data_IF_531414134832
#
_entry.id   IF_531414134832
#
_cell.length_a   1.000
_cell.length_b   1.000
_cell.length_c   1.000
_cell.angle_alpha   90.00
_cell.angle_beta   90.00
_cell.angle_gamma   90.00
#
_symmetry.space_group_name_H-M   'P 1'
#
loop_
_entity.id
_entity.type
_entity.pdbx_description
1 polymer ?
#
# COMPACT_ATOMS: atom_id res chain seq x y z
N UNK A 1 -25.28 25.55 -24.69
CA UNK A 1 -24.53 25.46 -23.51
C UNK A 1 -23.23 24.78 -24.27
N UNK A 2 -22.18 25.64 -23.98
CA UNK A 2 -20.83 25.60 -25.07
C UNK A 2 -20.18 24.33 -24.23
N UNK A 3 -19.70 23.68 -24.68
CA UNK A 3 -18.83 22.55 -24.58
C UNK A 3 -17.55 22.78 -24.59
N UNK A 4 -16.76 23.49 -23.99
CA UNK A 4 -15.28 23.76 -23.83
C UNK A 4 -14.79 22.49 -23.95
N UNK A 5 -14.02 21.62 -24.59
CA UNK A 5 -13.69 20.44 -23.76
C UNK A 5 -12.04 20.56 -23.63
N UNK A 6 -11.82 20.81 -22.76
CA UNK A 6 -9.76 21.04 -21.76
C UNK A 6 -8.88 20.21 -23.43
N UNK A 7 -8.12 21.02 -23.90
CA UNK A 7 -7.14 20.80 -24.37
C UNK A 7 -5.90 20.33 -23.97
N UNK A 8 -5.62 19.23 -23.49
CA UNK A 8 -4.37 18.72 -22.12
C UNK A 8 -2.90 18.82 -23.74
N UNK A 9 -2.10 19.58 -23.39
CA UNK A 9 -0.89 19.72 -24.60
C UNK A 9 0.68 19.12 -24.03
N UNK A 10 1.24 18.05 -23.89
CA UNK A 10 2.06 17.67 -23.63
C UNK A 10 3.31 18.57 -23.72
N UNK A 11 3.98 18.72 -22.83
CA UNK A 11 4.95 19.65 -22.62
C UNK A 11 6.31 18.78 -22.44
N UNK A 12 7.68 19.37 -22.96
CA UNK A 12 8.40 18.13 -22.67
C UNK A 12 9.91 19.24 -21.70
N UNK A 13 9.94 18.96 -20.27
CA UNK A 13 10.09 19.46 -19.56
C UNK A 13 11.55 19.17 -18.99
N UNK A 14 12.69 19.86 -20.00
CA UNK A 14 14.35 19.48 -20.06
C UNK A 14 14.68 19.49 -18.28
N UNK A 15 14.50 18.65 -17.50
CA UNK A 15 15.28 18.38 -16.69
C UNK A 15 16.67 18.40 -16.45
N UNK A 16 17.23 19.82 -15.84
CA UNK A 16 18.50 19.68 -15.56
C UNK A 16 19.13 18.27 -14.84
N UNK A 17 20.36 18.25 -14.67
CA UNK A 17 20.77 17.11 -14.17
C UNK A 17 20.51 17.37 -12.77
N UNK A 18 19.60 17.16 -12.05
CA UNK A 18 19.63 16.73 -10.30
C UNK A 18 20.63 15.31 -10.37
N UNK A 19 21.49 15.55 -9.99
CA UNK A 19 22.17 14.78 -9.39
C UNK A 19 21.13 14.07 -8.24
N UNK A 20 20.01 13.29 -8.37
CA UNK A 20 19.50 12.70 -7.12
C UNK A 20 20.66 11.78 -6.44
N UNK A 21 21.19 12.23 -5.96
CA UNK A 21 21.21 10.86 -4.32
C UNK A 21 20.40 9.99 -5.04
N UNK A 22 21.54 8.99 -5.58
CA UNK A 22 21.42 7.69 -5.04
C UNK A 22 21.10 7.29 -3.63
N UNK A 23 20.18 7.49 -3.21
CA UNK A 23 19.90 7.31 -1.65
C UNK A 23 18.96 6.23 -1.81
N UNK A 24 19.42 4.84 -1.85
CA UNK A 24 19.17 3.70 -1.42
C UNK A 24 17.74 4.21 -0.57
N UNK A 25 16.81 4.27 -0.89
CA UNK A 25 15.34 4.15 -0.22
C UNK A 25 15.15 3.33 1.08
N UNK A 26 15.39 3.63 1.70
CA UNK A 26 15.13 2.97 2.86
C UNK A 26 14.32 1.99 2.38
N UNK A 27 14.41 0.33 1.94
CA UNK A 27 13.86 -0.59 2.04
C UNK A 27 12.87 -0.45 2.95
N UNK A 28 11.50 0.28 3.32
CA UNK A 28 11.06 0.64 4.54
C UNK A 28 10.38 -1.06 4.64
N UNK A 29 11.30 -1.95 5.28
CA UNK A 29 10.46 -3.07 5.90
C UNK A 29 8.70 -3.35 6.15
N UNK A 30 7.85 -3.13 4.99
CA UNK A 30 7.12 -3.29 5.34
C UNK A 30 6.49 -4.57 6.58
N UNK A 31 6.53 -4.22 7.56
CA UNK A 31 6.77 -5.38 8.74
C UNK A 31 5.00 -5.68 9.11
N UNK A 32 4.61 -6.76 9.32
CA UNK A 32 3.11 -6.77 9.88
C UNK A 32 3.09 -6.58 10.73
N UNK A 33 1.60 -5.22 11.26
CA UNK A 33 1.10 -4.90 12.41
C UNK A 33 0.83 -6.00 13.30
N UNK A 34 0.27 -7.41 12.58
CA UNK A 34 -0.10 -8.45 13.59
C UNK A 34 -0.03 -9.61 12.90
N UNK A 35 0.11 -10.65 13.18
CA UNK A 35 0.47 -12.00 12.40
C UNK A 35 -0.14 -13.08 13.28
N UNK A 36 -1.33 -13.86 12.38
CA UNK A 36 -2.28 -14.98 13.23
C UNK A 36 -1.58 -15.70 12.72
N UNK A 37 -0.91 -17.09 12.98
CA UNK A 37 -0.30 -18.35 12.92
C UNK A 37 -1.29 -19.43 13.19
N UNK A 38 -1.62 -20.35 12.38
CA UNK A 38 -2.46 -21.69 12.66
C UNK A 38 -1.69 -22.98 12.51
N UNK A 39 -2.08 -24.04 12.38
CA UNK A 39 -1.59 -25.07 12.13
C UNK A 39 -1.17 -25.38 10.79
N UNK A 40 -2.39 -24.77 9.46
CA UNK A 40 -2.63 -25.02 8.46
C UNK A 40 -2.21 -23.38 7.75
N UNK A 41 -2.09 -22.38 8.53
CA UNK A 41 -1.71 -20.78 7.87
C UNK A 41 -1.58 -19.88 8.38
N UNK A 42 -0.53 -19.30 7.86
CA UNK A 42 -0.24 -17.72 8.26
C UNK A 42 -0.68 -16.67 7.57
N UNK A 43 -0.75 -16.00 8.59
CA UNK A 43 -2.28 -14.58 8.13
C UNK A 43 -1.24 -13.50 8.38
N UNK A 44 -1.35 -12.18 7.60
CA UNK A 44 -0.41 -11.35 8.13
C UNK A 44 -0.96 -10.12 7.86
N UNK A 45 -1.32 -9.31 8.73
CA UNK A 45 -1.95 -7.81 8.54
C UNK A 45 -0.83 -6.72 8.97
N UNK A 46 -1.14 -5.91 7.77
CA UNK A 46 -0.19 -4.75 7.35
C UNK A 46 -1.42 -3.44 8.30
N UNK A 47 -0.08 -2.38 8.14
CA UNK A 47 -0.83 -0.98 9.19
C UNK A 47 -2.06 -0.81 8.41
N UNK A 48 -3.22 -0.16 9.12
CA UNK A 48 -4.51 0.19 8.69
C UNK A 48 -5.61 -0.96 8.44
N UNK A 49 -5.20 -2.04 8.93
CA UNK A 49 -6.52 -2.76 8.99
C UNK A 49 -7.19 -2.73 10.06
N UNK A 50 -8.86 -2.82 9.98
CA UNK A 50 -9.84 -2.22 10.74
C UNK A 50 -9.57 -3.84 11.66
N UNK A 51 -9.62 -3.20 13.18
CA UNK A 51 -9.50 -4.18 14.81
C UNK A 51 -10.55 -4.60 14.40
N UNK A 52 -11.66 -4.74 13.82
CA UNK A 52 -13.24 -5.60 13.51
C UNK A 52 -13.05 -6.53 12.43
N UNK A 53 -11.85 -6.11 11.90
CA UNK A 53 -11.82 -7.15 10.81
C UNK A 53 -10.94 -8.48 11.02
N UNK A 54 -9.75 -7.89 11.84
CA UNK A 54 -8.77 -8.84 12.45
C UNK A 54 -9.77 -10.08 13.71
N UNK A 55 -10.82 -9.44 14.31
CA UNK A 55 -11.74 -9.94 15.45
C UNK A 55 -12.55 -10.68 14.27
N UNK A 56 -13.16 -10.73 13.27
CA UNK A 56 -14.02 -11.51 12.49
C UNK A 56 -13.06 -12.99 12.20
N UNK A 57 -12.04 -12.22 11.41
CA UNK A 57 -10.47 -13.49 10.99
C UNK A 57 -10.87 -14.42 12.12
N UNK A 58 -9.84 -13.98 13.05
CA UNK A 58 -10.05 -14.61 14.21
C UNK A 58 -11.41 -15.49 14.99
N UNK A 59 -12.79 -15.12 14.86
CA UNK A 59 -13.46 -15.64 14.84
C UNK A 59 -13.78 -16.66 14.11
N UNK A 60 -13.48 -16.70 12.78
CA UNK A 60 -13.88 -17.48 11.72
C UNK A 60 -13.18 -18.80 11.56
N UNK A 61 -11.44 -18.27 12.45
CA UNK A 61 -10.84 -19.67 12.38
C UNK A 61 -10.98 -20.18 13.25
N UNK A 62 -11.34 -19.76 14.33
CA UNK A 62 -11.53 -20.87 16.09
C UNK A 62 -12.62 -21.53 16.12
N UNK A 63 -14.27 -21.57 15.45
CA UNK A 63 -15.20 -21.58 15.16
C UNK A 63 -14.91 -22.77 14.07
N UNK A 64 -13.90 -23.08 13.73
CA UNK A 64 -13.95 -24.63 12.32
C UNK A 64 -13.18 -25.48 13.19
#
# INVERSE_FOLDING_TARGET
MSTNKPIIVPVHLDLLPLELPLGSSPQQKIEPTCVIKTAAVEISFFNGVDVHLVQTVLKGLVLK
#
